data_IF_758677419313
#
_entry.id   IF_758677419313
#
_cell.length_a   1.000
_cell.length_b   1.000
_cell.length_c   1.000
_cell.angle_alpha   90.00
_cell.angle_beta   90.00
_cell.angle_gamma   90.00
#
_symmetry.space_group_name_H-M   'P 1'
#
loop_
_entity.id
_entity.type
_entity.pdbx_description
1 polymer ?
#
# COMPACT_ATOMS: atom_id res chain seq x y z
N UNK A 1 22.37 -8.94 -1.12
CA UNK A 1 21.16 -8.12 -0.49
C UNK A 1 21.81 -6.78 0.64
N UNK A 2 22.02 -7.77 1.53
CA UNK A 2 21.79 -6.95 2.91
C UNK A 2 23.00 -5.69 2.92
N UNK A 3 23.98 -5.39 1.79
CA UNK A 3 24.18 -4.12 1.93
C UNK A 3 23.64 -2.83 1.32
N UNK A 4 22.26 -3.26 0.87
CA UNK A 4 21.79 -2.22 0.93
C UNK A 4 20.73 -1.11 1.62
N UNK A 5 20.61 -1.56 2.51
CA UNK A 5 20.11 -1.16 3.83
C UNK A 5 20.73 0.01 4.76
N UNK A 6 22.17 -0.27 4.67
CA UNK A 6 23.52 0.51 5.28
C UNK A 6 23.45 1.73 4.29
N UNK A 7 23.28 1.84 3.40
CA UNK A 7 23.43 3.20 2.43
C UNK A 7 22.13 3.87 2.16
N UNK A 8 21.11 3.62 2.95
CA UNK A 8 19.78 4.03 3.12
C UNK A 8 20.17 5.91 3.33
N UNK A 9 21.12 6.11 4.72
CA UNK A 9 21.09 7.53 4.86
C UNK A 9 22.05 8.30 4.39
N UNK A 10 23.09 7.39 3.29
CA UNK A 10 24.02 8.29 2.52
C UNK A 10 23.46 8.65 1.36
N UNK A 11 21.68 9.34 0.96
CA UNK A 11 21.01 9.19 -0.04
C UNK A 11 22.09 8.51 -1.62
N UNK A 12 22.10 7.42 -1.03
CA UNK A 12 22.20 6.57 -2.39
C UNK A 12 20.54 6.65 -2.82
N UNK A 13 21.22 6.52 -4.05
CA UNK A 13 19.68 6.66 -5.33
C UNK A 13 18.75 5.51 -5.44
N UNK A 14 19.63 4.23 -4.91
CA UNK A 14 19.15 2.63 -4.76
C UNK A 14 18.47 2.86 -3.64
N UNK A 15 18.41 2.99 -2.32
CA UNK A 15 17.97 3.25 -1.11
C UNK A 15 16.82 4.10 -1.41
N UNK A 16 16.36 5.00 -2.41
CA UNK A 16 15.61 6.49 -2.71
C UNK A 16 14.65 5.32 -3.56
N UNK A 17 14.80 4.11 -4.33
CA UNK A 17 13.56 3.56 -4.79
C UNK A 17 13.73 2.55 -5.04
N UNK A 18 14.21 1.76 -3.81
CA UNK A 18 13.70 0.55 -3.19
C UNK A 18 12.21 1.06 -3.42
N UNK A 19 11.25 1.24 -2.75
CA UNK A 19 10.06 1.05 -2.29
C UNK A 19 9.33 0.96 -3.94
N UNK A 20 9.99 1.10 -4.91
CA UNK A 20 9.50 0.72 -6.20
C UNK A 20 9.74 -0.45 -6.95
N UNK A 21 10.56 -0.78 -6.39
CA UNK A 21 11.50 -2.48 -6.80
C UNK A 21 10.65 -3.62 -5.86
N UNK A 22 10.61 -3.43 -4.77
CA UNK A 22 10.33 -4.13 -3.55
C UNK A 22 9.67 -5.22 -4.16
N UNK A 23 8.64 -5.14 -5.22
CA UNK A 23 7.38 -6.51 -5.39
C UNK A 23 8.53 -7.78 -6.45
N UNK A 24 9.51 -7.17 -6.80
CA UNK A 24 10.62 -8.52 -7.24
C UNK A 24 11.06 -9.38 -6.52
N UNK A 25 11.27 -8.95 -4.84
CA UNK A 25 11.66 -10.10 -3.77
C UNK A 25 10.29 -10.56 -3.22
N UNK A 26 9.29 -9.67 -3.41
CA UNK A 26 8.06 -10.17 -2.95
C UNK A 26 7.35 -11.27 -3.74
N UNK A 27 6.85 -10.85 -5.00
CA UNK A 27 6.92 -12.14 -5.56
C UNK A 27 8.09 -13.71 -6.12
N UNK A 28 9.32 -13.30 -6.24
CA UNK A 28 10.14 -13.95 -6.17
C UNK A 28 10.34 -14.67 -4.93
N UNK A 29 10.47 -14.32 -3.95
CA UNK A 29 11.03 -15.04 -2.78
C UNK A 29 9.86 -15.07 -1.87
N UNK A 30 9.55 -13.92 -1.16
CA UNK A 30 8.39 -13.90 0.27
C UNK A 30 7.37 -14.43 0.27
N UNK A 31 6.56 -14.47 -1.55
CA UNK A 31 5.52 -14.66 -0.86
C UNK A 31 5.88 -16.65 -1.32
N UNK A 32 6.39 -16.74 -2.27
CA UNK A 32 6.73 -18.26 -2.14
C UNK A 32 7.45 -19.01 -1.71
N UNK A 33 8.47 -18.47 -0.54
CA UNK A 33 9.06 -19.02 1.03
C UNK A 33 7.66 -18.85 1.70
N UNK A 34 7.14 -18.17 1.78
CA UNK A 34 5.78 -18.04 3.29
C UNK A 34 4.98 -19.44 2.33
N UNK A 35 4.81 -19.38 1.85
CA UNK A 35 3.37 -20.19 1.29
C UNK A 35 3.73 -21.62 1.26
N UNK A 36 4.85 -21.73 1.23
CA UNK A 36 6.08 -23.40 1.18
C UNK A 36 5.79 -23.83 2.73
N UNK A 37 6.30 -22.33 3.64
CA UNK A 37 6.93 -22.97 4.36
C UNK A 37 5.51 -23.21 5.97
N UNK A 38 5.06 -22.35 5.83
CA UNK A 38 3.88 -22.10 6.88
C UNK A 38 2.58 -22.49 6.09
N UNK A 39 1.64 -22.92 7.03
CA UNK A 39 0.23 -23.37 6.56
C UNK A 39 -0.83 -21.76 6.18
N UNK A 40 -0.61 -21.50 4.68
CA UNK A 40 -1.39 -20.09 4.44
C UNK A 40 -2.55 -20.62 3.37
N UNK A 41 -3.35 -19.77 2.71
CA UNK A 41 -4.09 -19.73 1.57
C UNK A 41 -3.41 -19.57 0.42
N UNK A 42 -2.13 -20.07 0.29
CA UNK A 42 -1.30 -20.10 -0.67
C UNK A 42 -2.06 -21.25 -2.19
N UNK A 43 -2.43 -21.82 -1.53
CA UNK A 43 -2.82 -23.37 -2.57
C UNK A 43 -4.30 -22.42 -3.05
N UNK A 44 -4.99 -21.69 -2.37
CA UNK A 44 -6.77 -21.67 -2.53
C UNK A 44 -6.62 -20.67 -3.80
N UNK A 45 -8.11 -20.99 -4.39
CA UNK A 45 -8.30 -20.08 -5.89
C UNK A 45 -8.69 -18.45 -5.31
N UNK A 46 -8.87 -18.42 -4.18
CA UNK A 46 -9.57 -17.24 -3.50
C UNK A 46 -7.77 -16.54 -2.66
N UNK A 47 -6.37 -17.27 -2.80
CA UNK A 47 -5.41 -17.31 -2.08
C UNK A 47 -5.40 -15.30 -1.27
N UNK A 48 -5.48 -14.52 -3.27
CA UNK A 48 -5.37 -13.22 -3.23
C UNK A 48 -6.01 -12.67 -1.89
N UNK A 49 -7.23 -12.96 -1.82
CA UNK A 49 -8.43 -12.26 -0.74
C UNK A 49 -8.01 -12.99 0.43
N UNK A 50 -6.96 -13.41 0.99
CA UNK A 50 -6.62 -13.14 2.19
C UNK A 50 -5.43 -13.30 2.50
N UNK A 51 -4.94 -11.90 1.56
CA UNK A 51 -3.56 -11.36 1.26
C UNK A 51 -3.44 -10.11 1.75
N UNK A 52 -2.78 -9.55 2.69
CA UNK A 52 -2.95 -8.05 3.08
C UNK A 52 -1.59 -7.28 2.88
N UNK A 53 -1.29 -6.23 2.48
CA UNK A 53 0.03 -5.45 2.66
C UNK A 53 -0.47 -4.18 3.13
N UNK A 54 0.25 -3.70 4.71
CA UNK A 54 0.27 -2.66 5.32
C UNK A 54 1.70 -1.92 5.34
N UNK A 55 1.62 -1.04 5.01
CA UNK A 55 2.99 0.37 5.16
C UNK A 55 2.52 1.60 5.78
N UNK A 56 3.90 2.32 6.66
CA UNK A 56 3.94 3.58 7.04
C UNK A 56 4.75 3.80 6.21
N UNK A 57 4.70 5.65 6.43
CA UNK A 57 5.86 6.59 5.67
C UNK A 57 6.60 6.30 4.22
N UNK A 58 7.64 5.55 4.23
CA UNK A 58 8.41 4.99 3.18
C UNK A 58 7.69 3.53 2.64
N UNK A 59 7.54 2.68 3.78
CA UNK A 59 6.24 1.56 3.57
C UNK A 59 4.91 1.29 2.70
N UNK A 60 4.10 3.09 3.06
CA UNK A 60 3.36 3.45 2.39
C UNK A 60 3.48 3.63 0.58
N UNK A 61 5.33 4.35 0.69
CA UNK A 61 5.66 4.42 -1.25
C UNK A 61 5.60 2.96 -1.50
N UNK A 62 5.67 2.38 -0.67
CA UNK A 62 6.16 0.50 -0.81
C UNK A 62 4.78 0.29 -1.59
N UNK A 63 3.56 0.04 -0.79
CA UNK A 63 2.36 -0.42 -0.66
C UNK A 63 1.77 0.26 -1.92
N UNK A 64 1.97 1.53 -2.48
CA UNK A 64 1.50 1.92 -4.03
C UNK A 64 2.49 1.46 -4.80
N UNK A 65 3.49 1.83 -4.56
CA UNK A 65 4.45 1.80 -6.03
C UNK A 65 5.32 0.53 -6.36
N UNK A 66 4.79 -0.45 -5.40
CA UNK A 66 5.54 -1.68 -5.70
C UNK A 66 4.36 -2.84 -5.70
N UNK A 67 3.28 -2.98 -4.42
CA UNK A 67 2.60 -3.82 -4.34
C UNK A 67 1.37 -3.32 -5.67
N UNK A 68 0.33 -2.16 -4.78
CA UNK A 68 -0.34 -1.85 -5.98
C UNK A 68 -0.04 -2.19 -6.94
N UNK A 69 0.89 -1.82 -7.68
CA UNK A 69 1.49 -1.43 -9.38
C UNK A 69 1.72 -2.80 -10.01
N UNK A 70 2.38 -3.74 -9.28
CA UNK A 70 3.07 -4.98 -9.59
C UNK A 70 2.87 -6.33 -9.16
N UNK A 71 2.05 -6.03 -7.89
CA UNK A 71 1.16 -7.44 -7.10
C UNK A 71 -0.07 -7.30 -7.11
N UNK A 72 -1.27 -6.63 -7.83
CA UNK A 72 -2.35 -6.71 -7.28
C UNK A 72 -3.32 -7.70 -7.67
N UNK A 73 -2.81 -9.00 -8.21
CA UNK A 73 -3.34 -10.22 -8.33
C UNK A 73 -2.66 -10.82 -7.35
N UNK A 74 -1.67 -11.06 -6.40
CA UNK A 74 -1.31 -11.07 -5.39
C UNK A 74 -2.24 -11.03 -4.10
N UNK A 75 -2.62 -9.48 -3.88
CA UNK A 75 -3.01 -8.86 -2.93
C UNK A 75 -4.32 -8.27 -2.74
N UNK A 76 -5.69 -8.21 -2.18
CA UNK A 76 -6.86 -7.78 -2.18
C UNK A 76 -6.98 -6.85 -1.08
N UNK A 77 -6.49 -6.80 -0.29
CA UNK A 77 -5.96 -5.40 1.08
C UNK A 77 -4.74 -4.57 1.13
N UNK A 78 -5.35 -3.26 0.93
CA UNK A 78 -4.04 -2.54 1.63
C UNK A 78 -3.93 -1.45 2.22
N UNK A 79 -2.88 -1.17 2.95
CA UNK A 79 -2.99 -0.01 3.75
C UNK A 79 -1.83 1.00 3.88
N UNK A 80 -1.91 2.28 3.78
CA UNK A 80 -1.01 3.61 3.36
C UNK A 80 -1.52 4.50 4.86
N UNK A 81 -0.22 4.49 5.46
CA UNK A 81 -0.16 5.47 6.94
C UNK A 81 0.79 6.83 6.33
N UNK A 82 0.52 7.92 6.86
CA UNK A 82 1.29 9.20 6.44
C UNK A 82 2.40 8.96 5.06
N UNK A 83 1.31 8.90 3.93
CA UNK A 83 2.05 9.51 2.96
C UNK A 83 1.37 8.79 1.94
N UNK A 84 1.12 9.30 0.76
CA UNK A 84 1.38 8.65 -0.96
C UNK A 84 2.50 9.57 -1.73
N UNK A 85 3.35 9.08 -2.22
CA UNK A 85 4.33 9.50 -3.69
C UNK A 85 4.19 8.51 -4.58
N UNK A 86 3.04 8.72 -5.39
CA UNK A 86 2.97 8.20 -6.78
C UNK A 86 2.17 8.63 -7.43
N UNK A 87 2.52 8.90 -9.06
CA UNK A 87 2.46 9.66 -10.31
C UNK A 87 0.44 8.69 -10.07
N UNK A 88 -0.21 9.85 -10.20
CA UNK A 88 -1.86 9.39 -10.23
C UNK A 88 -2.00 8.63 -11.87
N UNK A 89 -1.21 9.37 -13.15
CA UNK A 89 -1.83 8.61 -14.60
C UNK A 89 -0.68 7.38 -14.55
N UNK A 90 0.09 7.00 -13.70
CA UNK A 90 0.42 5.61 -13.97
C UNK A 90 -0.10 4.73 -12.57
N UNK A 91 -0.78 5.24 -11.95
CA UNK A 91 -1.64 4.61 -10.98
C UNK A 91 -3.29 4.43 -11.17
N UNK A 92 -3.52 4.72 -12.05
CA UNK A 92 -4.79 4.74 -12.76
C UNK A 92 -4.54 3.99 -14.24
N UNK A 93 -3.60 4.16 -15.25
CA UNK A 93 -3.31 3.32 -16.10
C UNK A 93 -3.22 1.93 -15.90
N UNK A 94 -2.14 1.78 -14.68
CA UNK A 94 -2.00 0.47 -14.07
C UNK A 94 -3.30 -0.56 -14.03
N UNK A 95 -4.05 0.11 -12.55
CA UNK A 95 -5.41 -0.22 -12.08
C UNK A 95 -6.42 -0.71 -13.13
N UNK A 96 -6.86 0.24 -14.55
CA UNK A 96 -7.47 0.02 -14.91
C UNK A 96 -6.95 -0.99 -16.65
N UNK A 97 -5.79 -1.38 -16.63
CA UNK A 97 -5.06 -1.99 -17.64
C UNK A 97 -5.62 -3.49 -17.59
N UNK A 98 -5.62 -4.24 -19.05
CA UNK A 98 -6.00 -5.36 -18.92
C UNK A 98 -5.81 -6.85 -18.39
N UNK A 99 -4.50 -6.64 -17.38
CA UNK A 99 -3.82 -7.17 -16.33
C UNK A 99 -4.72 -7.39 -15.04
N UNK A 100 -5.30 -6.18 -14.19
CA UNK A 100 -5.43 -5.76 -13.42
C UNK A 100 -7.04 -5.07 -13.42
N UNK A 101 -8.14 -4.56 -14.16
CA UNK A 101 -9.28 -4.19 -14.24
C UNK A 101 -10.21 -4.74 -13.59
N UNK A 102 -10.15 -5.99 -13.82
CA UNK A 102 -11.24 -7.16 -13.12
C UNK A 102 -11.24 -7.60 -12.02
N UNK A 103 -9.71 -7.08 -11.26
CA UNK A 103 -9.01 -7.43 -9.66
C UNK A 103 -9.90 -6.67 -8.54
N UNK A 104 -10.88 -7.39 -8.15
CA UNK A 104 -11.41 -5.95 -7.44
C UNK A 104 -10.59 -5.88 -6.05
N UNK A 105 -10.54 -4.58 -5.44
CA UNK A 105 -9.67 -4.29 -4.41
C UNK A 105 -10.57 -4.23 -2.96
N UNK A 106 -10.22 -5.12 -2.30
CA UNK A 106 -11.39 -5.62 -0.71
C UNK A 106 -11.36 -4.64 -0.29
N UNK A 107 -10.48 -3.87 0.56
CA UNK A 107 -10.35 -2.60 1.15
C UNK A 107 -8.77 -2.14 0.63
N UNK A 108 -9.05 -0.66 0.71
CA UNK A 108 -7.86 0.21 0.57
C UNK A 108 -8.46 1.46 2.25
N UNK A 109 -7.59 0.90 2.91
CA UNK A 109 -7.53 2.17 4.38
C UNK A 109 -6.60 3.04 4.50
N UNK A 110 -6.65 3.95 4.57
CA UNK A 110 -5.52 5.23 4.20
C UNK A 110 -5.45 5.95 5.82
N UNK A 111 -4.76 6.57 6.57
CA UNK A 111 -4.45 7.15 7.65
C UNK A 111 -3.21 8.09 7.60
N UNK A 112 -3.88 9.00 8.25
CA UNK A 112 -2.59 10.42 8.40
C UNK A 112 -2.92 11.13 9.58
N UNK A 113 -1.87 12.37 9.99
CA UNK A 113 -2.28 12.99 11.29
C UNK A 113 -2.33 14.09 10.25
N UNK A 114 -3.26 15.52 11.67
CA UNK A 114 -3.46 16.47 11.23
C UNK A 114 -2.36 17.59 11.22
N UNK A 115 -1.02 16.97 11.94
CA UNK A 115 0.10 17.61 12.24
C UNK A 115 1.48 16.91 11.26
N UNK A 116 0.83 15.76 10.46
CA UNK A 116 2.09 15.16 9.69
C UNK A 116 2.16 15.74 8.58
N UNK A 117 3.30 16.35 7.97
CA UNK A 117 3.85 16.47 6.78
C UNK A 117 3.44 16.26 5.59
N UNK A 118 3.21 14.50 5.12
CA UNK A 118 2.84 14.09 4.30
C UNK A 118 0.94 14.27 3.98
N UNK A 119 0.31 14.81 5.13
CA UNK A 119 -0.92 14.72 4.60
C UNK A 119 -1.72 15.32 3.51
N UNK A 120 -1.28 16.92 3.29
CA UNK A 120 -1.69 17.70 2.15
C UNK A 120 -1.67 16.80 0.87
N UNK A 121 0.21 16.07 0.38
CA UNK A 121 0.45 14.80 -0.37
C UNK A 121 -0.64 13.66 -0.36
N UNK A 122 -0.97 13.29 0.35
CA UNK A 122 -1.59 12.13 0.90
C UNK A 122 -3.21 12.30 0.27
N UNK A 123 -3.88 13.21 0.96
CA UNK A 123 -5.50 13.86 0.59
C UNK A 123 -5.46 13.87 -0.45
N UNK A 124 -4.44 14.82 -1.12
CA UNK A 124 -4.16 15.20 -2.86
C UNK A 124 -4.78 14.29 -4.07
N UNK A 125 -4.18 13.09 -3.24
CA UNK A 125 -3.90 11.68 -4.50
C UNK A 125 -5.27 10.98 -4.04
N UNK A 126 -5.48 11.11 -2.93
CA UNK A 126 -6.97 10.41 -2.23
C UNK A 126 -8.20 10.72 -3.23
N UNK A 127 -8.01 12.22 -2.70
CA UNK A 127 -9.25 13.06 -3.48
C UNK A 127 -9.22 12.89 -4.98
N UNK A 128 -8.08 12.94 -5.58
CA UNK A 128 -8.19 12.45 -7.00
C UNK A 128 -8.71 10.81 -8.09
N UNK A 129 -7.98 10.04 -6.75
CA UNK A 129 -8.84 8.56 -7.02
C UNK A 129 -9.91 8.69 -6.79
N UNK A 130 -10.76 9.42 -5.82
CA UNK A 130 -12.24 9.04 -5.57
C UNK A 130 -12.87 10.18 -6.13
N UNK A 131 -12.39 10.88 -7.15
CA UNK A 131 -12.87 11.66 -8.00
C UNK A 131 -12.90 10.92 -9.46
N UNK A 132 -12.27 10.53 -10.01
CA UNK A 132 -11.39 9.72 -11.18
C UNK A 132 -11.78 8.53 -11.50
N UNK A 133 -11.62 7.94 -10.45
CA UNK A 133 -11.90 6.39 -9.94
C UNK A 133 -13.25 5.78 -9.18
N UNK A 134 -14.13 6.54 -9.59
CA UNK A 134 -15.35 6.21 -8.61
C UNK A 134 -15.76 5.28 -8.53
N UNK A 135 -15.55 4.37 -9.63
CA UNK A 135 -16.31 3.30 -10.09
C UNK A 135 -15.48 2.26 -9.38
N UNK A 136 -14.76 2.51 -9.35
CA UNK A 136 -13.20 1.55 -8.44
C UNK A 136 -13.00 1.01 -7.17
N UNK A 137 -13.71 2.87 -6.37
CA UNK A 137 -13.36 2.98 -4.98
C UNK A 137 -14.06 3.81 -4.63
N UNK A 138 -14.95 3.28 -3.40
CA UNK A 138 -16.14 4.30 -2.71
C UNK A 138 -15.95 4.24 -1.18
N UNK A 139 -16.35 5.63 -0.59
CA UNK A 139 -15.68 5.61 0.49
C UNK A 139 -17.12 4.91 1.39
N UNK A 140 -16.11 4.61 2.58
CA UNK A 140 -17.33 3.50 3.58
C UNK A 140 -17.60 2.06 3.00
N UNK A 141 -17.24 1.83 1.66
CA UNK A 141 -17.62 0.29 1.02
C UNK A 141 -16.43 -0.15 1.04
N UNK A 142 -14.97 -0.09 0.17
CA UNK A 142 -13.90 -0.47 0.01
C UNK A 142 -12.82 0.70 0.06
N UNK A 143 -13.00 1.59 0.47
CA UNK A 143 -12.03 3.23 0.59
C UNK A 143 -12.32 3.49 2.17
N UNK A 144 -11.21 3.69 2.73
CA UNK A 144 -11.62 4.50 4.03
C UNK A 144 -10.62 5.51 4.39
N UNK A 145 -10.15 6.82 4.42
CA UNK A 145 -9.14 7.90 4.70
C UNK A 145 -10.02 8.51 6.31
N UNK A 146 -8.62 8.03 7.12
CA UNK A 146 -9.10 8.43 8.12
C UNK A 146 -7.92 9.83 8.80
N UNK A 147 -8.30 10.60 9.24
CA UNK A 147 -7.14 11.82 9.73
C UNK A 147 -7.00 11.78 11.14
N UNK A 148 -6.27 11.26 12.10
CA UNK A 148 -6.57 11.71 12.97
C UNK A 148 -6.01 13.35 13.99
N UNK A 149 -6.61 14.07 14.58
CA UNK A 149 -6.65 15.38 15.35
C UNK A 149 -5.52 15.15 16.02
N UNK A 150 -4.04 15.88 15.82
CA UNK A 150 -3.03 16.21 16.76
C UNK A 150 -2.20 14.79 15.82
N UNK A 151 -2.36 13.89 15.68
CA UNK A 151 -1.54 13.19 15.09
C UNK A 151 -0.43 13.74 14.16
N UNK A 152 0.78 12.75 14.18
CA UNK A 152 2.04 13.53 13.60
C UNK A 152 2.42 12.28 12.79
N UNK A 153 3.61 12.26 12.48
CA UNK A 153 4.62 11.18 11.80
C UNK A 153 4.84 10.42 12.55
N UNK A 154 4.29 9.56 13.18
CA UNK A 154 4.76 8.79 13.71
C UNK A 154 4.07 7.79 14.96
N UNK A 155 4.14 6.88 15.60
CA UNK A 155 3.70 5.90 16.35
C UNK A 155 2.15 6.42 17.05
N UNK A 156 1.98 7.57 17.26
CA UNK A 156 0.99 8.20 18.27
C UNK A 156 -0.32 7.96 17.30
N UNK A 157 0.13 7.93 15.39
CA UNK A 157 -0.57 8.11 14.76
C UNK A 157 -0.82 6.49 13.98
N UNK A 158 -0.31 6.09 13.79
CA UNK A 158 0.51 4.32 12.89
C UNK A 158 -0.13 3.16 13.90
N UNK A 159 -0.24 3.64 14.97
CA UNK A 159 -0.87 2.37 15.94
C UNK A 159 -2.35 2.26 15.69
N UNK A 160 -3.27 3.26 15.98
CA UNK A 160 -4.24 3.71 15.93
C UNK A 160 -4.74 3.61 14.33
N UNK A 161 -4.15 3.49 13.25
CA UNK A 161 -4.38 3.52 11.66
C UNK A 161 -4.31 1.85 11.87
N UNK A 162 -3.29 1.20 11.96
CA UNK A 162 -2.82 -0.28 12.18
C UNK A 162 -3.77 -0.92 12.88
N UNK A 163 -4.25 -0.63 13.95
CA UNK A 163 -5.78 -0.54 14.68
C UNK A 163 -7.27 -1.02 13.93
N UNK A 164 -7.35 -0.16 13.05
CA UNK A 164 -8.36 0.50 12.16
C UNK A 164 -8.09 -0.74 11.15
N UNK A 165 -7.38 -0.49 10.63
CA UNK A 165 -6.66 -1.09 9.10
C UNK A 165 -7.24 -2.65 9.33
N UNK A 166 -7.00 -3.83 10.92
CA UNK A 166 -6.56 -4.78 11.06
C UNK A 166 -7.97 -5.22 10.97
N UNK A 167 -9.58 -3.87 11.71
CA UNK A 167 -10.72 -4.35 11.81
C UNK A 167 -11.46 -4.75 10.59
N UNK A 168 -10.98 -3.78 9.64
CA UNK A 168 -11.33 -3.75 7.69
C UNK A 168 -11.13 -4.99 6.72
N UNK A 169 -9.52 -5.62 7.51
CA UNK A 169 -9.51 -7.25 6.09
C UNK A 169 -9.93 -7.85 7.16
#
# INVERSE_FOLDING_TARGET
>A
KAGLFTDYWNGDSLANVWPMYFWEEMRGEIIPLIDSTYSTYGDALDARDHRAFVGLSRGSMTTVNSIMLHCLDQFAYFGNFSGIWCDFDTFQETLESEEYQDLPIRFWYNGNGTTDFSLENQEKFLNTVLDEMADRFEDGENFAFVVFPGGGHGFNCWLPDLYNCLRVF
#
